data_IF_226387569873
#
_entry.id   IF_226387569873
#
_cell.length_a   1.000
_cell.length_b   1.000
_cell.length_c   1.000
_cell.angle_alpha   90.00
_cell.angle_beta   90.00
_cell.angle_gamma   90.00
#
_symmetry.space_group_name_H-M   'P 1'
#
loop_
_entity.id
_entity.type
_entity.pdbx_description
1 polymer ?
#
# COMPACT_ATOMS: atom_id res chain seq x y z
N UNK A 1 19.74 -12.29 12.92
CA UNK A 1 20.05 -11.13 13.24
C UNK A 1 19.04 -10.13 12.27
N UNK A 2 18.53 -9.35 13.00
CA UNK A 2 17.79 -8.17 12.17
C UNK A 2 18.78 -7.06 12.17
N UNK A 3 19.41 -6.57 11.32
CA UNK A 3 20.25 -5.30 10.80
C UNK A 3 19.07 -4.12 11.26
N UNK A 4 19.64 -3.60 12.19
CA UNK A 4 18.84 -2.14 12.16
C UNK A 4 18.53 -1.46 10.72
N UNK A 5 17.73 -0.78 10.72
CA UNK A 5 16.83 -0.27 9.17
C UNK A 5 18.31 1.01 8.58
N UNK A 6 18.63 0.90 7.48
CA UNK A 6 19.45 1.68 7.07
C UNK A 6 18.76 3.41 7.11
N UNK A 7 20.09 3.66 7.46
CA UNK A 7 19.86 4.94 7.72
C UNK A 7 20.34 5.78 5.99
N UNK A 8 19.29 7.64 6.49
CA UNK A 8 19.68 7.94 4.28
C UNK A 8 18.56 8.00 3.99
N UNK A 9 19.18 8.23 2.59
CA UNK A 9 17.96 7.92 1.59
C UNK A 9 17.40 6.75 1.03
N UNK A 10 17.80 5.62 1.80
CA UNK A 10 17.77 3.96 1.13
C UNK A 10 16.60 3.46 2.11
N UNK A 11 16.17 2.91 1.81
CA UNK A 11 15.62 1.15 2.52
C UNK A 11 16.37 0.31 2.11
N UNK A 12 15.76 -0.79 3.18
CA UNK A 12 16.80 -1.84 3.17
C UNK A 12 15.45 -3.26 2.14
N UNK A 13 14.48 -2.92 1.77
CA UNK A 13 13.58 -3.55 0.65
C UNK A 13 14.03 -4.09 -0.58
N UNK A 14 13.76 -5.31 -0.92
CA UNK A 14 14.16 -5.47 -2.47
C UNK A 14 12.54 -6.52 -2.58
N UNK A 15 12.38 -6.71 -4.44
CA UNK A 15 11.76 -7.49 -4.91
C UNK A 15 11.33 -8.57 -3.78
N UNK A 16 12.33 -9.32 -3.24
CA UNK A 16 11.50 -10.60 -2.51
C UNK A 16 11.77 -10.25 -1.18
N UNK A 17 12.00 -9.02 -0.91
CA UNK A 17 12.25 -8.88 1.09
C UNK A 17 10.90 -7.83 1.27
N UNK A 18 9.89 -7.49 2.22
CA UNK A 18 9.51 -6.59 2.91
C UNK A 18 10.49 -5.35 3.69
N UNK A 19 10.57 -3.82 3.39
CA UNK A 19 11.12 -2.82 3.67
C UNK A 19 10.94 -2.82 5.24
N UNK A 20 12.09 -2.88 6.02
CA UNK A 20 11.99 -2.67 7.51
C UNK A 20 11.05 -1.24 7.84
N UNK A 21 11.45 0.21 7.15
CA UNK A 21 10.80 0.94 7.08
C UNK A 21 10.97 1.86 5.80
N UNK A 22 9.99 2.95 5.67
CA UNK A 22 9.64 3.68 4.52
C UNK A 22 9.64 5.18 5.33
N UNK A 23 9.50 5.90 4.29
CA UNK A 23 10.65 7.45 4.56
C UNK A 23 9.40 7.94 3.63
N UNK A 24 7.94 8.77 4.91
CA UNK A 24 6.83 9.42 4.44
C UNK A 24 7.37 11.04 4.33
N UNK A 25 6.92 11.68 3.22
CA UNK A 25 7.18 12.88 3.58
C UNK A 25 5.63 14.01 4.03
N UNK A 26 5.54 14.14 5.19
CA UNK A 26 4.50 15.09 5.38
C UNK A 26 4.28 16.46 5.29
N UNK A 27 3.73 16.02 3.89
CA UNK A 27 4.13 17.79 3.28
C UNK A 27 3.50 19.17 4.12
N UNK A 28 2.82 18.94 4.79
CA UNK A 28 1.84 20.27 6.22
C UNK A 28 2.83 20.17 6.87
N UNK A 29 3.39 19.47 7.53
CA UNK A 29 4.73 19.72 8.02
C UNK A 29 6.26 19.90 7.88
N UNK A 30 6.10 19.66 6.53
CA UNK A 30 7.39 19.84 6.15
C UNK A 30 8.43 19.35 6.39
N UNK A 31 8.69 18.19 6.54
CA UNK A 31 9.85 17.05 7.04
C UNK A 31 9.11 15.68 6.44
N UNK A 32 9.82 14.93 6.82
CA UNK A 32 10.04 13.27 6.44
C UNK A 32 10.49 12.59 7.40
N UNK A 33 8.93 11.84 7.69
CA UNK A 33 9.42 11.04 8.89
C UNK A 33 9.71 9.18 8.65
N UNK A 34 10.83 9.13 9.14
CA UNK A 34 10.61 7.00 9.06
C UNK A 34 9.92 6.63 9.65
N UNK A 35 9.29 5.64 9.35
CA UNK A 35 7.92 4.95 10.12
C UNK A 35 8.06 2.98 9.91
N UNK A 36 7.95 2.71 10.55
CA UNK A 36 8.49 0.94 10.65
C UNK A 36 7.26 0.80 9.66
N UNK A 37 7.58 -0.26 8.34
CA UNK A 37 6.56 -0.36 7.54
C UNK A 37 5.25 -0.87 7.44
N UNK A 38 5.54 -2.21 8.54
CA UNK A 38 3.69 -2.46 8.95
C UNK A 38 2.86 -1.84 9.53
N UNK A 39 3.42 -0.58 10.21
CA UNK A 39 2.84 0.73 11.02
C UNK A 39 2.19 1.95 10.16
N UNK A 40 3.53 2.38 9.04
CA UNK A 40 3.01 2.72 7.91
C UNK A 40 1.59 1.86 7.20
N UNK A 41 0.97 0.67 7.10
CA UNK A 41 0.52 0.11 6.48
C UNK A 41 -0.84 0.19 7.11
N UNK A 42 -0.68 -0.15 8.46
CA UNK A 42 -2.09 0.29 9.48
C UNK A 42 -2.72 1.45 9.58
N UNK A 43 -1.43 2.85 9.43
CA UNK A 43 -2.18 4.33 9.57
C UNK A 43 -2.48 4.47 7.88
N UNK A 44 -2.02 4.02 6.97
CA UNK A 44 -2.70 4.22 5.52
C UNK A 44 -3.96 3.65 5.24
N UNK A 45 -4.14 2.18 5.64
CA UNK A 45 -5.33 1.65 5.14
C UNK A 45 -7.00 1.89 5.83
N UNK A 46 -7.05 2.88 6.95
CA UNK A 46 -8.38 3.52 7.04
C UNK A 46 -8.82 4.59 6.48
N UNK A 47 -7.59 5.34 6.33
CA UNK A 47 -7.78 6.75 4.76
C UNK A 47 -8.10 6.54 3.73
N UNK A 48 -7.61 5.14 3.02
CA UNK A 48 -8.05 4.55 1.63
C UNK A 48 -8.97 3.98 1.54
N UNK A 49 -9.64 2.51 2.90
CA UNK A 49 -10.44 1.84 2.84
C UNK A 49 -11.47 1.84 4.11
N UNK A 50 -12.57 2.27 3.74
CA UNK A 50 -13.50 2.45 5.10
C UNK A 50 -13.77 1.34 5.90
N UNK A 51 -13.38 1.67 7.50
CA UNK A 51 -12.74 0.43 8.22
C UNK A 51 -14.33 -0.79 8.50
N UNK A 52 -15.43 -0.12 8.30
CA UNK A 52 -16.93 -0.82 8.18
C UNK A 52 -16.75 -1.67 6.82
N UNK A 53 -16.13 -1.29 5.84
CA UNK A 53 -16.14 -1.98 4.92
C UNK A 53 -16.02 -3.71 4.79
N UNK A 54 -16.59 -4.73 3.93
CA UNK A 54 -16.53 -5.98 4.04
C UNK A 54 -15.00 -6.69 4.71
N UNK A 55 -14.73 -7.36 5.11
CA UNK A 55 -12.85 -7.73 5.84
C UNK A 55 -12.54 -8.65 4.54
N UNK A 56 -13.28 -9.11 2.98
CA UNK A 56 -12.32 -9.22 2.21
C UNK A 56 -12.01 -8.02 1.31
N UNK A 57 -12.80 -7.00 1.00
CA UNK A 57 -12.42 -5.82 0.43
C UNK A 57 -11.26 -5.11 1.78
N UNK A 58 -11.10 -4.85 2.64
CA UNK A 58 -9.93 -4.90 3.76
C UNK A 58 -8.60 -5.17 3.56
N UNK A 59 -8.99 -6.71 3.35
CA UNK A 59 -7.66 -7.90 3.36
C UNK A 59 -7.50 -7.19 1.67
N UNK A 60 -8.01 -7.29 0.59
CA UNK A 60 -7.48 -6.83 -0.64
C UNK A 60 -7.08 -4.97 -0.88
N UNK A 61 -7.61 -4.16 0.15
CA UNK A 61 -6.85 -3.05 0.35
C UNK A 61 -5.86 -3.13 0.94
N UNK A 62 -5.48 -3.89 2.14
CA UNK A 62 -4.41 -4.06 2.36
C UNK A 62 -3.30 -4.39 1.61
N UNK A 63 -3.33 -5.41 1.03
CA UNK A 63 -2.46 -6.00 0.21
C UNK A 63 -1.90 -5.23 -1.05
N UNK A 64 -2.88 -3.95 -1.57
CA UNK A 64 -2.99 -2.80 -2.59
C UNK A 64 -1.73 -2.31 -2.02
N UNK A 65 -2.36 -1.31 -0.84
CA UNK A 65 -1.53 -0.37 0.43
C UNK A 65 0.00 -0.80 -0.04
N UNK A 66 -0.07 -2.29 1.00
CA UNK A 66 1.53 -2.66 1.54
C UNK A 66 2.51 -3.10 0.10
N UNK A 67 1.65 -3.41 -1.21
CA UNK A 67 2.59 -3.37 -2.58
C UNK A 67 2.93 -1.86 -3.34
N UNK A 68 1.89 -0.66 -2.95
CA UNK A 68 2.38 0.63 -3.41
C UNK A 68 3.24 1.05 -2.33
N UNK A 69 2.98 1.09 -1.48
CA UNK A 69 4.34 1.26 -0.58
C UNK A 69 5.48 0.70 -0.58
N UNK A 70 5.60 -0.28 -0.87
CA UNK A 70 6.68 -1.23 -0.95
C UNK A 70 7.28 -1.03 -2.27
N UNK A 71 6.49 -0.91 -3.46
CA UNK A 71 7.14 -0.05 -4.71
C UNK A 71 7.91 1.10 -4.33
N UNK A 72 7.83 1.70 -3.56
CA UNK A 72 8.36 3.34 -3.75
C UNK A 72 9.00 3.16 -2.18
N UNK A 73 9.64 2.13 -1.72
CA UNK A 73 10.64 1.53 -0.85
C UNK A 73 11.79 1.63 -1.85
N UNK A 74 11.44 0.75 -2.80
CA UNK A 74 12.99 0.56 -3.53
C UNK A 74 12.76 1.34 -4.72
N UNK A 75 12.24 2.06 -4.85
CA UNK A 75 13.12 3.16 -5.90
C UNK A 75 13.03 4.66 -5.02
N UNK A 76 13.74 4.51 -4.04
CA UNK A 76 13.95 5.93 -2.87
C UNK A 76 14.61 6.93 -3.62
N UNK A 77 14.40 8.20 -4.46
CA UNK A 77 14.70 8.88 -5.03
C UNK A 77 14.26 10.37 -4.91
N UNK A 78 13.14 10.77 -4.70
CA UNK A 78 12.52 11.86 -4.57
C UNK A 78 13.03 12.57 -3.37
N UNK A 79 13.24 14.03 -3.39
CA UNK A 79 13.32 14.77 -2.41
C UNK A 79 12.49 15.98 -2.53
N UNK A 80 12.49 16.41 -1.19
CA UNK A 80 11.57 17.53 -0.50
C UNK A 80 12.41 18.96 -1.38
N UNK A 81 11.47 20.18 -1.14
CA UNK A 81 12.04 21.63 -1.47
C UNK A 81 13.68 21.81 -0.69
N UNK A 82 13.09 21.21 0.84
CA UNK A 82 14.42 20.72 1.72
C UNK A 82 15.63 20.11 1.24
N UNK A 83 15.83 19.50 0.50
CA UNK A 83 16.22 17.79 -0.44
C UNK A 83 16.72 17.11 0.70
N UNK A 84 15.59 16.62 1.14
CA UNK A 84 15.12 15.61 2.50
C UNK A 84 14.78 14.19 1.30
N UNK A 85 15.59 13.28 1.64
CA UNK A 85 15.02 12.12 0.72
C UNK A 85 13.33 11.65 1.15
N UNK A 86 12.36 11.50 0.41
CA UNK A 86 11.26 10.24 0.72
C UNK A 86 10.79 9.81 -0.43
N UNK A 87 9.98 8.38 0.22
CA UNK A 87 9.46 7.24 -0.69
C UNK A 87 8.20 7.77 -1.57
N UNK A 88 7.33 8.46 -0.83
CA UNK A 88 6.05 8.69 -0.39
C UNK A 88 5.44 9.72 -0.32
N UNK A 89 4.70 10.34 -0.29
CA UNK A 89 4.16 11.66 0.35
C UNK A 89 2.41 11.14 0.84
N UNK A 90 2.13 12.36 1.74
CA UNK A 90 0.86 12.14 2.76
C UNK A 90 -0.33 12.53 2.16
N UNK A 91 -0.54 12.63 0.81
CA UNK A 91 -1.49 13.78 0.09
C UNK A 91 -1.77 12.77 -1.14
N UNK A 92 -2.87 12.50 -1.82
CA UNK A 92 -3.48 12.21 -2.77
C UNK A 92 -3.01 11.59 -4.24
N UNK A 93 -1.57 12.16 -4.23
CA UNK A 93 -0.79 11.86 -5.42
C UNK A 93 0.18 10.20 -5.04
N UNK A 94 0.00 9.43 -3.74
CA UNK A 94 0.73 8.66 -2.70
C UNK A 94 -0.47 8.03 -2.50
N UNK A 95 0.15 8.22 -0.79
CA UNK A 95 -1.47 7.31 0.30
C UNK A 95 -1.66 8.51 1.46
N UNK A 96 -2.60 8.24 1.62
CA UNK A 96 -3.38 9.16 2.95
C UNK A 96 -2.62 8.45 4.41
N UNK A 97 -1.11 8.87 4.38
CA UNK A 97 -0.95 8.26 5.75
C UNK A 97 -1.26 9.25 7.12
N UNK A 98 -1.82 8.64 7.87
CA UNK A 98 -2.32 9.24 9.62
C UNK A 98 -2.01 8.94 10.26
N UNK A 99 -0.75 9.23 11.30
CA UNK A 99 -0.70 8.46 12.33
C UNK A 99 -1.32 8.59 13.42
N UNK A 100 -1.72 6.94 13.77
CA UNK A 100 -2.66 7.41 15.03
C UNK A 100 -4.18 7.30 14.55
N UNK A 101 -4.65 6.90 13.18
CA UNK A 101 -5.91 6.46 12.37
C UNK A 101 -5.98 5.10 12.65
N UNK A 102 -5.12 4.13 12.63
CA UNK A 102 -5.23 2.33 12.60
C UNK A 102 -6.44 2.29 13.71
N UNK A 103 -7.49 1.48 12.80
CA UNK A 103 -8.66 0.58 13.66
C UNK A 103 -8.23 -0.84 14.11
N UNK A 104 -9.59 -1.36 14.34
CA UNK A 104 -9.31 -2.90 15.03
C UNK A 104 -9.49 -3.54 13.47
N UNK A 105 -10.60 -3.31 13.01
CA UNK A 105 -10.85 -3.89 11.84
C UNK A 105 -9.68 -3.77 10.48
N UNK A 106 -9.12 -2.45 10.40
CA UNK A 106 -8.09 -2.57 9.47
C UNK A 106 -6.67 -2.94 9.89
N UNK A 107 -6.83 -3.28 10.81
CA UNK A 107 -5.65 -4.21 11.14
C UNK A 107 -5.61 -5.39 11.47
N UNK A 108 -6.84 -5.94 11.64
CA UNK A 108 -7.17 -7.02 11.61
C UNK A 108 -7.01 -7.53 9.66
N UNK A 109 -7.04 -7.27 9.10
CA UNK A 109 -6.75 -7.03 7.98
C UNK A 109 -5.69 -6.89 7.44
N UNK A 110 -4.81 -6.00 7.43
CA UNK A 110 -3.01 -5.88 7.45
C UNK A 110 -2.52 -7.22 8.35
N UNK A 111 -2.77 -7.53 9.21
CA UNK A 111 -2.04 -8.88 10.17
C UNK A 111 -2.66 -10.18 9.18
N UNK A 112 -3.42 -10.28 8.75
CA UNK A 112 -4.26 -11.38 7.88
C UNK A 112 -3.60 -11.48 6.76
N UNK A 113 -3.11 -10.74 6.24
CA UNK A 113 -2.62 -10.56 4.95
C UNK A 113 -0.92 -10.00 4.59
N UNK A 114 0.11 -9.59 5.86
CA UNK A 114 0.83 -9.44 6.15
C UNK A 114 1.89 -10.21 5.68
N UNK A 115 1.72 -11.50 5.85
CA UNK A 115 2.93 -12.80 4.82
C UNK A 115 2.29 -12.80 3.25
N UNK A 116 1.46 -12.30 2.43
CA UNK A 116 0.61 -12.18 1.23
C UNK A 116 1.74 -11.51 0.59
N UNK A 117 2.54 -12.09 -0.34
CA UNK A 117 3.07 -11.48 -1.48
C UNK A 117 2.38 -11.05 -2.50
N UNK A 118 2.08 -9.90 -3.60
CA UNK A 118 1.80 -9.71 -4.16
C UNK A 118 2.26 -9.10 -5.36
N UNK A 119 2.86 -10.12 -6.56
CA UNK A 119 3.95 -9.76 -7.66
C UNK A 119 3.62 -9.86 -9.15
N UNK A 120 4.40 -9.23 -10.14
CA UNK A 120 3.79 -9.33 -11.18
C UNK A 120 5.52 -10.27 -11.87
N UNK A 121 5.41 -10.99 -12.95
CA UNK A 121 6.81 -11.31 -13.05
C UNK A 121 8.06 -11.45 -11.79
N UNK A 122 7.70 -11.98 -11.09
CA UNK A 122 8.55 -11.85 -9.76
C UNK A 122 8.74 -10.50 -9.20
N UNK A 123 8.87 -9.93 -9.43
CA UNK A 123 8.70 -7.98 -9.41
C UNK A 123 7.26 -7.65 -8.65
N UNK A 124 7.85 -6.50 -7.36
CA UNK A 124 6.86 -5.88 -7.17
C UNK A 124 6.44 -4.76 -8.01
N UNK A 125 5.62 -4.53 -8.15
CA UNK A 125 5.06 -3.60 -9.02
C UNK A 125 4.03 -2.26 -8.59
N UNK A 126 3.90 -1.09 -9.20
CA UNK A 126 3.34 0.00 -8.66
C UNK A 126 1.65 -0.69 -8.80
N UNK A 127 1.21 -1.39 -7.90
CA UNK A 127 -0.33 -1.38 -7.65
C UNK A 127 -1.13 -0.29 -7.17
N UNK A 128 -1.88 0.59 -7.93
CA UNK A 128 -2.19 1.72 -7.94
C UNK A 128 -3.55 1.14 -7.32
N UNK A 129 -4.48 2.44 -6.98
CA UNK A 129 -5.93 2.07 -6.67
C UNK A 129 -6.71 3.42 -6.80
N UNK A 130 -8.12 3.69 -6.70
CA UNK A 130 -8.71 4.85 -6.85
C UNK A 130 -10.07 4.76 -6.19
N UNK A 131 -10.54 6.02 -5.76
CA UNK A 131 -12.01 5.95 -5.49
C UNK A 131 -12.96 6.26 -6.30
N UNK A 132 -13.24 5.30 -6.73
CA UNK A 132 -14.56 5.72 -8.24
C UNK A 132 -15.13 4.32 -8.42
N UNK A 133 -16.74 4.39 -8.75
CA UNK A 133 -17.28 3.31 -8.49
C UNK A 133 -17.37 2.58 -9.94
N UNK A 134 -17.34 3.46 -11.16
CA UNK A 134 -16.83 3.32 -12.49
C UNK A 134 -15.64 4.00 -12.64
N UNK A 135 -14.25 3.20 -13.28
CA UNK A 135 -13.48 2.93 -13.56
C UNK A 135 -12.16 4.31 -13.20
N UNK A 136 -10.97 4.22 -13.00
CA UNK A 136 -10.26 4.88 -13.03
C UNK A 136 -9.47 5.88 -14.61
N UNK A 137 -10.32 5.96 -15.19
CA UNK A 137 -10.50 5.93 -16.88
C UNK A 137 -9.08 6.54 -17.77
N UNK A 138 -8.28 6.82 -17.03
CA UNK A 138 -6.80 7.16 -17.41
C UNK A 138 -6.14 5.73 -17.69
N UNK A 139 -6.25 4.76 -16.66
CA UNK A 139 -5.19 3.73 -16.19
C UNK A 139 -6.03 2.57 -17.32
N UNK A 140 -5.31 2.43 -18.64
CA UNK A 140 -6.39 1.01 -19.42
C UNK A 140 -5.54 -0.05 -19.40
N UNK A 141 -4.24 -0.34 -18.38
CA UNK A 141 -3.21 -1.44 -18.51
C UNK A 141 -3.70 -2.19 -17.35
N UNK A 142 -4.69 -2.40 -16.43
CA UNK A 142 -4.79 -3.25 -15.49
C UNK A 142 -4.15 -3.59 -14.03
N UNK A 143 -3.20 -2.07 -13.72
CA UNK A 143 -2.57 -1.73 -12.43
C UNK A 143 -2.90 -1.09 -11.42
N UNK A 144 -4.58 -1.50 -11.48
CA UNK A 144 -5.35 -0.53 -10.50
C UNK A 144 -6.73 -1.52 -10.12
N UNK A 145 -7.05 -0.75 -8.64
CA UNK A 145 -8.34 -1.76 -7.93
C UNK A 145 -9.26 -0.21 -8.21
N UNK A 146 -10.30 -0.43 -8.45
CA UNK A 146 -11.50 0.23 -8.08
C UNK A 146 -11.75 0.13 -6.06
N UNK A 147 -11.87 0.79 -5.46
CA UNK A 147 -12.12 0.62 -3.86
C UNK A 147 -13.68 0.16 -3.70
N UNK A 148 -14.50 0.93 -3.98
CA UNK A 148 -15.48 0.86 -4.12
C UNK A 148 -16.17 -0.41 -4.94
N UNK A 149 -15.75 -0.88 -6.03
CA UNK A 149 -15.86 -2.38 -6.77
C UNK A 149 -14.97 -3.24 -6.10
N UNK A 150 -14.21 -3.33 -5.15
CA UNK A 150 -13.86 -4.27 -4.43
C UNK A 150 -14.59 -4.14 -3.41
N UNK A 151 -15.08 -3.40 -2.74
CA UNK A 151 -16.41 -3.59 -1.73
C UNK A 151 -17.21 -4.40 -2.06
N UNK A 152 -17.83 -4.29 -3.53
CA UNK A 152 -18.91 -4.64 -3.83
C UNK A 152 -18.92 -5.97 -4.26
N UNK A 153 -17.79 -6.43 -4.96
CA UNK A 153 -17.34 -7.39 -5.30
C UNK A 153 -17.17 -8.47 -3.84
N UNK A 154 -16.56 -7.79 -2.30
CA UNK A 154 -16.59 -8.53 -1.48
C UNK A 154 -17.96 -9.00 -0.76
N UNK A 155 -19.11 -7.84 -1.21
CA UNK A 155 -20.35 -8.26 -0.99
C UNK A 155 -21.25 -9.12 -1.67
N UNK A 156 -20.52 -9.69 -2.82
CA UNK A 156 -21.10 -10.51 -3.79
C UNK A 156 -20.21 -11.90 -3.41
N UNK A 157 -19.25 -11.67 -2.03
CA UNK A 157 -19.14 -13.17 -1.78
C UNK A 157 -17.62 -13.41 -2.02
N UNK A 158 -16.82 -12.36 -3.09
CA UNK A 158 -15.82 -12.34 -3.56
C UNK A 158 -14.38 -12.80 -2.49
N UNK A 159 -13.69 -13.48 -2.05
CA UNK A 159 -12.90 -13.72 -1.63
C UNK A 159 -11.78 -12.26 -2.32
N UNK A 160 -10.85 -11.84 -0.91
CA UNK A 160 -8.97 -10.52 -1.94
C UNK A 160 -8.57 -11.48 -2.57
N UNK A 161 -8.05 -12.84 -3.12
CA UNK A 161 -7.69 -13.42 -3.64
C UNK A 161 -8.03 -12.86 -4.97
N UNK A 162 -9.66 -13.32 -5.28
CA UNK A 162 -10.26 -13.09 -6.46
C UNK A 162 -10.73 -11.66 -6.93
N UNK A 163 -10.85 -11.07 -6.20
CA UNK A 163 -11.00 -9.64 -5.85
C UNK A 163 -9.07 -9.20 -6.90
N UNK A 164 -8.15 -9.00 -6.05
CA UNK A 164 -6.71 -8.79 -6.66
C UNK A 164 -6.62 -9.46 -8.07
N UNK A 165 -6.66 -10.86 -8.21
CA UNK A 165 -6.59 -11.14 -9.44
C UNK A 165 -7.38 -11.06 -10.34
N UNK A 166 -8.88 -10.34 -10.38
CA UNK A 166 -10.06 -9.63 -11.27
C UNK A 166 -8.86 -8.21 -11.54
N UNK A 167 -8.43 -7.25 -10.71
CA UNK A 167 -7.84 -5.98 -10.99
C UNK A 167 -6.65 -5.59 -11.42
N UNK A 168 -5.84 -6.38 -11.37
CA UNK A 168 -4.26 -6.50 -11.24
C UNK A 168 -4.34 -8.01 -12.29
N UNK A 169 -4.29 -8.08 -13.45
CA UNK A 169 -3.91 -8.86 -14.22
C UNK A 169 -2.41 -9.69 -14.23
N UNK A 170 -2.11 -10.61 -14.28
CA UNK A 170 -0.93 -11.55 -14.24
C UNK A 170 -0.35 -11.22 -13.14
N UNK A 171 -1.13 -11.63 -11.98
CA UNK A 171 -0.30 -11.40 -10.59
C UNK A 171 0.13 -12.53 -10.03
N UNK A 172 1.05 -12.50 -9.53
CA UNK A 172 0.99 -14.25 -8.45
C UNK A 172 0.89 -13.73 -6.80
N UNK A 173 0.01 -14.34 -6.28
CA UNK A 173 -0.05 -14.12 -4.61
C UNK A 173 0.64 -15.25 -4.11
N UNK A 174 1.66 -15.08 -3.58
CA UNK A 174 2.35 -15.91 -2.15
C UNK A 174 2.42 -15.66 -1.15
N UNK A 175 2.12 -16.60 -0.10
CA UNK A 175 1.80 -16.85 1.69
C UNK A 175 3.11 -17.07 1.94
#
# INVERSE_FOLDING_TARGET
MSSAPPTGCKTDGTHGKLPTTILVYRKSLNRVDRVEFKTYIKNVLPNEWPSYWPAESLRAGAIAVKNFGWYWALRSASKTPSGQCYDVSDHTASQVYKPGSATAATNAAVDATWGTRMTRNGEIFKAQYCSTTTACGHWVTGDWMSQTGSRDKAKAGWSHSRILKDYYKGIVLTS
#
